data_IF_676252679214
#
_entry.id   IF_676252679214
#
_cell.length_a   1.000
_cell.length_b   1.000
_cell.length_c   1.000
_cell.angle_alpha   90.00
_cell.angle_beta   90.00
_cell.angle_gamma   90.00
#
_symmetry.space_group_name_H-M   'P 1'
#
loop_
_entity.id
_entity.type
_entity.pdbx_description
1 polymer ?
#
# COMPACT_ATOMS: atom_id res chain seq x y z
N UNK A 1 36.79 -8.58 1.82
CA UNK A 1 36.64 -8.10 3.29
C UNK A 1 35.51 -7.36 2.76
N UNK A 2 34.47 -7.19 3.51
CA UNK A 2 33.65 -6.40 3.52
C UNK A 2 33.90 -5.07 3.66
N UNK A 3 33.72 -3.72 2.89
CA UNK A 3 33.96 -2.87 3.84
C UNK A 3 32.99 -2.08 4.12
N UNK A 4 33.91 -1.55 5.22
CA UNK A 4 32.74 -1.02 6.77
C UNK A 4 32.51 0.27 6.12
N UNK A 5 32.72 0.86 5.20
CA UNK A 5 32.09 2.32 4.55
C UNK A 5 30.64 1.60 3.55
N UNK A 6 31.37 0.65 2.66
CA UNK A 6 29.63 -0.02 2.08
C UNK A 6 28.94 -0.11 3.09
N UNK A 7 29.01 -1.31 4.08
CA UNK A 7 27.87 -1.74 5.27
C UNK A 7 27.11 -0.70 5.90
N UNK A 8 27.70 0.46 6.24
CA UNK A 8 27.21 1.46 6.88
C UNK A 8 26.13 2.30 6.22
N UNK A 9 26.73 2.68 4.82
CA UNK A 9 26.31 2.79 3.76
C UNK A 9 24.43 2.75 3.67
N UNK A 10 24.87 1.11 3.36
CA UNK A 10 24.03 0.06 3.20
C UNK A 10 22.79 0.07 4.40
N UNK A 11 23.04 0.15 5.76
CA UNK A 11 22.20 -0.06 7.02
C UNK A 11 21.40 1.83 7.00
N UNK A 12 21.73 2.56 6.45
CA UNK A 12 21.69 4.19 6.10
C UNK A 12 20.23 3.87 5.18
N UNK A 13 21.33 3.23 3.74
CA UNK A 13 19.80 3.22 3.01
C UNK A 13 18.73 2.01 3.32
N UNK A 14 18.86 0.88 4.19
CA UNK A 14 18.04 0.40 4.42
C UNK A 14 17.41 0.93 5.43
N UNK A 15 17.72 2.24 6.53
CA UNK A 15 16.68 2.59 7.80
C UNK A 15 15.81 3.43 6.95
N UNK A 16 16.29 4.07 5.70
CA UNK A 16 15.38 4.96 4.96
C UNK A 16 14.25 4.76 4.50
N UNK A 17 14.86 3.55 3.33
CA UNK A 17 13.67 2.65 2.80
C UNK A 17 12.70 2.19 4.09
N UNK A 18 13.26 1.44 5.47
CA UNK A 18 12.34 0.91 6.23
C UNK A 18 11.29 1.92 6.89
N UNK A 19 12.04 3.07 6.74
CA UNK A 19 11.17 4.65 7.41
C UNK A 19 10.01 4.53 6.36
N UNK A 20 10.14 4.99 4.88
CA UNK A 20 9.84 5.22 3.95
C UNK A 20 8.60 4.14 3.61
N UNK A 21 8.75 2.45 3.67
CA UNK A 21 7.61 1.47 3.50
C UNK A 21 6.90 1.62 5.01
N UNK A 22 7.00 2.32 5.81
CA UNK A 22 6.04 1.91 6.96
C UNK A 22 5.59 3.15 6.76
N UNK A 23 5.31 4.26 6.11
CA UNK A 23 4.80 5.78 5.90
C UNK A 23 3.98 5.07 5.16
N UNK A 24 4.09 4.42 3.97
CA UNK A 24 3.22 4.11 2.55
C UNK A 24 2.51 2.91 3.01
N UNK A 25 2.75 1.88 3.87
CA UNK A 25 2.12 0.92 4.56
C UNK A 25 0.98 1.69 5.47
N UNK A 26 1.79 2.74 6.05
CA UNK A 26 0.51 3.19 7.16
C UNK A 26 -0.46 3.80 5.82
N UNK A 27 -0.38 4.56 4.94
CA UNK A 27 -1.26 5.03 4.13
C UNK A 27 -2.17 4.49 3.38
N UNK A 28 -1.21 3.02 2.92
CA UNK A 28 -2.50 1.94 2.01
C UNK A 28 -3.81 1.79 3.72
N UNK A 29 -2.88 1.63 4.26
CA UNK A 29 -4.32 0.92 5.53
C UNK A 29 -5.05 1.89 5.47
N UNK A 30 -4.59 3.27 5.28
CA UNK A 30 -6.02 4.47 6.02
C UNK A 30 -6.58 4.25 4.55
N UNK A 31 -6.05 4.50 3.01
CA UNK A 31 -6.79 4.51 2.30
C UNK A 31 -7.93 3.37 2.03
N UNK A 32 -7.29 2.26 2.05
CA UNK A 32 -8.29 0.90 2.33
C UNK A 32 -9.32 1.20 3.16
N UNK A 33 -8.99 1.36 4.60
CA UNK A 33 -9.97 1.68 5.61
C UNK A 33 -10.79 2.49 5.08
N UNK A 34 -10.56 4.01 4.56
CA UNK A 34 -11.44 5.22 4.11
C UNK A 34 -12.26 4.38 2.88
N UNK A 35 -11.90 3.76 1.68
CA UNK A 35 -12.34 2.72 1.10
C UNK A 35 -13.70 2.24 1.46
N UNK A 36 -13.72 1.33 2.19
CA UNK A 36 -14.36 0.22 3.05
C UNK A 36 -15.34 0.86 3.62
N UNK A 37 -14.83 2.28 4.30
CA UNK A 37 -16.41 3.07 5.24
C UNK A 37 -16.97 3.63 4.05
N UNK A 38 -16.51 4.41 2.70
CA UNK A 38 -17.53 4.71 1.84
C UNK A 38 -18.04 3.93 1.41
N UNK A 39 -18.40 2.76 1.52
CA UNK A 39 -19.26 1.81 0.66
C UNK A 39 -20.64 2.74 0.66
N UNK A 40 -21.19 2.42 -0.24
CA UNK A 40 -22.33 2.90 -0.31
C UNK A 40 -22.99 4.44 -0.01
N UNK A 41 -21.68 5.22 0.06
CA UNK A 41 -22.11 6.73 -0.19
C UNK A 41 -21.61 7.14 -1.32
N UNK A 42 -21.64 8.53 -1.91
CA UNK A 42 -21.24 9.19 -2.98
C UNK A 42 -20.46 9.22 -3.58
N UNK A 43 -19.12 8.79 -2.46
CA UNK A 43 -17.77 9.23 -2.47
C UNK A 43 -16.76 7.74 -2.69
N UNK A 44 -17.93 6.50 -2.85
CA UNK A 44 -17.47 5.19 -2.78
C UNK A 44 -16.75 5.34 -3.37
N UNK A 45 -16.94 5.51 -4.78
CA UNK A 45 -16.15 4.98 -6.45
C UNK A 45 -14.72 5.97 -6.31
N UNK A 46 -14.60 6.98 -6.27
CA UNK A 46 -13.54 8.03 -6.31
C UNK A 46 -12.76 7.25 -4.86
N UNK A 47 -12.93 6.77 -3.78
CA UNK A 47 -12.28 6.14 -2.10
C UNK A 47 -11.40 5.07 -2.71
N UNK A 48 -12.14 4.17 -3.15
CA UNK A 48 -12.17 3.10 -4.00
C UNK A 48 -10.85 2.99 -5.02
N UNK A 49 -10.90 4.00 -6.29
CA UNK A 49 -10.16 3.85 -7.15
C UNK A 49 -8.99 4.44 -6.25
N UNK A 50 -8.99 5.60 -5.38
CA UNK A 50 -7.73 5.88 -4.72
C UNK A 50 -6.98 5.05 -4.33
N UNK A 51 -7.82 4.60 -3.79
CA UNK A 51 -6.95 2.92 -2.50
C UNK A 51 -6.54 1.76 -3.75
N UNK A 52 -7.51 1.68 -4.47
CA UNK A 52 -6.31 0.43 -5.60
C UNK A 52 -5.09 0.88 -5.83
N UNK A 53 -5.08 2.39 -6.55
CA UNK A 53 -4.26 2.84 -7.11
C UNK A 53 -2.80 2.97 -6.59
N UNK A 54 -3.04 3.04 -5.15
CA UNK A 54 -2.32 3.29 -4.08
C UNK A 54 -1.54 1.76 -3.84
N UNK A 55 -2.65 0.70 -3.76
CA UNK A 55 -2.12 -0.43 -3.83
C UNK A 55 -1.31 -1.00 -4.82
N UNK A 56 -1.47 -0.19 -6.08
CA UNK A 56 -0.69 -0.69 -7.98
C UNK A 56 0.80 -0.04 -7.61
N UNK A 57 0.41 1.51 -7.31
CA UNK A 57 1.73 1.55 -6.58
C UNK A 57 2.81 1.33 -6.21
N UNK A 58 2.71 0.89 -4.82
CA UNK A 58 2.94 0.40 -3.86
C UNK A 58 3.51 -0.50 -4.10
N UNK A 59 3.25 -1.79 -5.03
CA UNK A 59 3.46 -3.09 -5.40
C UNK A 59 4.79 -2.38 -6.37
N UNK A 60 3.96 -1.91 -7.24
CA UNK A 60 5.64 -1.30 -8.25
C UNK A 60 6.57 -0.93 -8.13
N UNK A 61 6.37 -0.15 -6.74
CA UNK A 61 8.07 0.49 -5.81
C UNK A 61 8.42 -0.64 -4.81
N UNK A 62 7.54 -2.21 -4.81
CA UNK A 62 8.39 -3.13 -4.16
C UNK A 62 7.65 -2.59 -2.44
N UNK A 63 7.01 -2.30 -2.01
CA UNK A 63 6.80 -1.83 -0.83
C UNK A 63 5.91 -3.14 -0.37
N UNK A 64 5.07 -3.35 -1.03
CA UNK A 64 4.20 -4.49 -0.66
C UNK A 64 4.60 -5.79 -2.12
N UNK A 65 4.21 -7.14 -1.94
CA UNK A 65 4.04 -7.88 -2.75
C UNK A 65 3.40 -7.64 -3.75
N UNK A 66 3.07 -8.18 -5.12
CA UNK A 66 2.43 -7.86 -6.06
C UNK A 66 0.78 -8.68 -5.89
N UNK A 67 1.38 -10.10 -5.08
CA UNK A 67 0.23 -11.09 -4.76
C UNK A 67 -0.45 -10.72 -3.54
N UNK A 68 0.32 -9.78 -2.57
CA UNK A 68 -0.69 -8.85 -1.73
C UNK A 68 -1.59 -7.80 -2.23
N UNK A 69 -1.08 -6.98 -3.22
CA UNK A 69 -1.42 -5.81 -3.64
C UNK A 69 -2.84 -6.26 -4.56
N UNK A 70 -2.68 -7.74 -4.86
CA UNK A 70 -3.79 -8.49 -5.90
C UNK A 70 -5.31 -9.16 -5.05
N UNK A 71 -4.76 -9.49 -3.49
CA UNK A 71 -5.44 -9.60 -2.44
C UNK A 71 -6.54 -8.98 -2.08
N UNK A 72 -5.82 -7.23 -1.48
CA UNK A 72 -6.31 -6.56 -1.22
C UNK A 72 -7.13 -6.04 -1.92
N UNK A 73 -6.67 -5.94 -3.60
CA UNK A 73 -7.75 -5.11 -4.28
C UNK A 73 -9.16 -6.42 -4.58
N UNK A 74 -8.73 -7.25 -4.46
CA UNK A 74 -9.74 -8.26 -4.65
C UNK A 74 -10.89 -8.34 -3.37
N UNK A 75 -10.36 -8.14 -2.05
CA UNK A 75 -11.32 -8.52 -1.12
C UNK A 75 -11.56 -6.78 -1.09
N UNK A 76 -11.57 -5.87 -1.34
CA UNK A 76 -12.19 -4.40 -1.52
C UNK A 76 -13.07 -4.12 -2.61
N UNK A 77 -12.75 -5.23 -3.84
CA UNK A 77 -13.58 -5.32 -4.85
C UNK A 77 -15.03 -6.03 -4.63
N UNK A 78 -14.71 -7.24 -3.94
CA UNK A 78 -15.88 -7.82 -3.07
C UNK A 78 -16.19 -7.39 -2.41
N UNK A 79 -16.33 -6.32 -1.77
CA UNK A 79 -16.91 -5.63 -0.52
C UNK A 79 -17.92 -5.02 -1.35
N UNK A 80 -17.80 -3.90 -2.06
CA UNK A 80 -18.21 -3.09 -2.82
C UNK A 80 -19.41 -4.08 -3.60
N UNK A 81 -18.95 -4.77 -3.79
CA UNK A 81 -19.97 -5.48 -5.00
C UNK A 81 -21.13 -6.30 -3.88
N UNK A 82 -20.64 -6.54 -2.48
CA UNK A 82 -21.33 -7.03 -1.69
C UNK A 82 -22.68 -5.90 -1.37
N UNK A 83 -21.95 -4.37 -1.39
CA UNK A 83 -22.69 -3.45 -1.10
C UNK A 83 -23.78 -3.06 -2.06
N UNK A 84 -23.39 -3.27 -3.24
CA UNK A 84 -23.73 -2.90 -4.24
C UNK A 84 -24.75 -3.68 -5.08
#
# INVERSE_FOLDING_TARGET
>A
MANIKSQKKRNITNAKRAERNKAVKSELKTRVKMATTSIGTEDSDEAVRLAVKRLDMAASKGVIHKNQAARRKSRLMKKVAAAG
#
